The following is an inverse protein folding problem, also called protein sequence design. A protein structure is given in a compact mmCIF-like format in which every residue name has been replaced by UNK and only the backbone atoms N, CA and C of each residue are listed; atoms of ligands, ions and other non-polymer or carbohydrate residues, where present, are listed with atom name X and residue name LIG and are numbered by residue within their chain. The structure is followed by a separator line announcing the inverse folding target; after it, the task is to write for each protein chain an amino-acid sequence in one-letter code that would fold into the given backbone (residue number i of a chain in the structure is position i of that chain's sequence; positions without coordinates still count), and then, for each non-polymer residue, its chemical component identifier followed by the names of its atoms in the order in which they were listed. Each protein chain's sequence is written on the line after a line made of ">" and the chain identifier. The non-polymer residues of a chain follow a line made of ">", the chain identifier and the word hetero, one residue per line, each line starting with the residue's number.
data_IF_091381777713
#
_entry.id   IF_091381777713
#
_cell.length_a   1.000
_cell.length_b   1.000
_cell.length_c   1.000
_cell.angle_alpha   90.00
_cell.angle_beta   90.00
_cell.angle_gamma   90.00
#
_symmetry.space_group_name_H-M   'P 1'
#
loop_
_entity.id
_entity.type
_entity.pdbx_description
1 polymer ?
#
# COMPACT_ATOMS: atom_id res chain seq x y z
N UNK A 1 38.84 -1.20 8.16
CA UNK A 1 38.01 -0.54 7.54
C UNK A 1 36.78 -1.56 6.90
N UNK A 2 35.90 -1.74 7.57
CA UNK A 2 35.18 -3.21 7.22
C UNK A 2 34.13 -2.33 5.89
N UNK A 3 34.79 -3.56 4.35
CA UNK A 3 34.18 -3.01 3.40
C UNK A 3 33.37 -4.14 2.53
N UNK A 4 32.22 -4.63 3.48
CA UNK A 4 31.38 -5.33 3.19
C UNK A 4 30.36 -5.32 3.87
N UNK A 5 28.86 -4.76 3.18
CA UNK A 5 27.85 -5.48 3.30
C UNK A 5 26.75 -5.22 2.37
N UNK A 6 27.11 -3.97 1.19
CA UNK A 6 26.19 -3.73 0.43
C UNK A 6 25.75 -4.71 -1.16
N UNK A 7 26.85 -5.19 -1.26
CA UNK A 7 27.52 -6.38 -2.70
C UNK A 7 26.91 -7.48 -2.34
N UNK A 8 26.50 -8.10 -1.06
CA UNK A 8 26.32 -9.30 -1.09
C UNK A 8 24.63 -9.90 -0.87
N UNK A 9 24.23 -8.71 -0.24
CA UNK A 9 22.65 -8.63 -0.01
C UNK A 9 21.97 -8.47 -1.50
N UNK A 10 22.80 -7.69 -2.44
CA UNK A 10 22.30 -7.23 -3.85
C UNK A 10 22.00 -8.65 -4.19
N UNK A 11 23.44 -9.41 -4.84
CA UNK A 11 24.24 -10.66 -5.14
C UNK A 11 22.57 -11.84 -4.69
N UNK A 12 22.55 -11.59 -2.89
CA UNK A 12 21.62 -12.72 -2.11
C UNK A 12 20.14 -12.52 -3.21
N UNK A 13 19.99 -11.18 -3.26
CA UNK A 13 18.55 -11.00 -4.06
C UNK A 13 18.69 -11.26 -5.87
N UNK A 14 19.42 -11.00 -5.95
CA UNK A 14 19.78 -11.08 -7.56
C UNK A 14 19.58 -12.71 -7.59
N UNK A 15 20.18 -13.97 -7.25
CA UNK A 15 20.46 -14.93 -7.27
C UNK A 15 18.94 -15.90 -6.71
N UNK A 16 18.57 -15.01 -5.60
CA UNK A 16 17.21 -15.78 -4.77
C UNK A 16 15.92 -16.43 -5.66
N UNK A 17 15.50 -17.08 -5.17
CA UNK A 17 14.30 -17.79 -5.85
C UNK A 17 13.21 -16.81 -5.34
N UNK A 18 13.38 -15.32 -4.63
CA UNK A 18 12.81 -14.55 -4.47
C UNK A 18 11.82 -13.65 -5.61
N UNK A 19 13.54 -12.92 -6.22
CA UNK A 19 12.82 -12.18 -7.43
C UNK A 19 12.07 -13.27 -8.60
N UNK A 20 12.13 -14.63 -8.34
CA UNK A 20 11.75 -15.24 -9.28
C UNK A 20 9.86 -15.55 -8.91
N UNK A 21 9.54 -15.87 -7.76
CA UNK A 21 8.31 -15.81 -7.02
C UNK A 21 7.52 -15.06 -7.12
N UNK A 22 6.70 -14.50 -8.02
CA UNK A 22 5.70 -13.97 -8.71
C UNK A 22 4.94 -13.64 -7.37
N UNK A 23 4.60 -14.20 -6.28
CA UNK A 23 3.78 -13.62 -4.79
C UNK A 23 4.51 -13.45 -4.30
N UNK A 24 5.92 -13.79 -3.77
CA UNK A 24 6.50 -12.82 -3.15
C UNK A 24 7.23 -11.50 -3.33
N UNK A 25 7.29 -11.24 -4.64
CA UNK A 25 7.96 -10.33 -5.36
C UNK A 25 7.02 -9.17 -5.21
N UNK A 26 5.21 -9.66 -5.35
CA UNK A 26 4.64 -8.53 -6.17
C UNK A 26 4.04 -8.09 -4.54
N UNK A 27 3.84 -8.98 -3.38
CA UNK A 27 3.16 -8.86 -1.87
C UNK A 27 4.16 -8.05 -1.88
N UNK A 28 5.60 -8.04 -1.51
CA UNK A 28 6.86 -7.21 -0.74
C UNK A 28 6.88 -6.26 -1.44
N UNK A 29 6.61 -5.88 -2.81
CA UNK A 29 6.70 -4.13 -3.99
C UNK A 29 5.56 -3.50 -2.75
N UNK A 30 3.67 -4.48 -3.46
CA UNK A 30 3.07 -3.97 -2.42
C UNK A 30 2.75 -3.42 -1.37
N UNK A 31 3.45 -4.15 -0.61
CA UNK A 31 4.22 -3.69 1.25
C UNK A 31 4.64 -2.60 1.28
N UNK A 32 5.66 -2.24 0.80
CA UNK A 32 6.70 -1.35 0.48
C UNK A 32 5.83 -0.18 0.03
N UNK A 33 5.25 -0.30 -0.98
CA UNK A 33 4.14 0.79 -1.53
C UNK A 33 3.42 1.09 -0.45
N UNK A 34 3.00 0.30 0.10
CA UNK A 34 1.40 0.44 1.16
C UNK A 34 2.39 1.35 2.30
N UNK A 35 3.01 0.85 3.03
CA UNK A 35 4.03 1.73 3.94
C UNK A 35 4.96 3.08 3.29
N UNK A 36 4.86 3.29 2.15
CA UNK A 36 5.20 4.64 1.59
C UNK A 36 4.20 5.87 1.49
N UNK A 37 3.10 5.03 1.40
CA UNK A 37 1.28 5.94 0.93
C UNK A 37 1.12 6.00 2.07
N UNK A 38 0.79 4.82 3.51
CA UNK A 38 1.03 5.86 4.84
C UNK A 38 1.55 6.19 5.29
N UNK A 39 2.75 6.32 5.06
CA UNK A 39 3.91 7.37 5.92
C UNK A 39 3.77 8.88 4.90
N UNK A 40 3.69 9.07 3.68
CA UNK A 40 3.28 10.19 3.46
C UNK A 40 1.83 10.79 3.53
N UNK A 41 0.89 9.86 3.44
CA UNK A 41 -0.30 10.65 4.42
C UNK A 41 -0.18 10.80 6.15
N UNK A 42 0.60 10.35 7.17
CA UNK A 42 0.78 10.17 7.97
C UNK A 42 1.21 11.66 8.24
N UNK A 43 2.41 12.34 7.34
CA UNK A 43 2.88 13.60 7.10
C UNK A 43 2.49 14.70 6.72
N UNK A 44 1.13 14.25 6.14
CA UNK A 44 0.15 15.07 5.29
C UNK A 44 -1.01 15.30 7.14
N UNK A 45 -1.09 14.51 7.45
CA UNK A 45 -1.93 14.50 9.14
C UNK A 45 -1.81 15.39 9.63
N UNK A 46 -0.25 15.44 10.17
CA UNK A 46 0.42 15.96 10.99
C UNK A 46 0.57 17.36 10.63
N UNK A 47 0.48 17.69 9.52
CA UNK A 47 0.47 19.18 8.76
C UNK A 47 -0.75 19.49 8.86
N UNK A 48 -1.59 18.92 9.12
CA UNK A 48 -3.19 19.15 9.05
C UNK A 48 -3.79 19.72 7.66
N UNK A 49 -3.09 18.84 6.69
CA UNK A 49 -3.50 19.13 5.37
C UNK A 49 -4.50 17.66 5.14
N UNK A 50 -4.55 17.03 5.77
CA UNK A 50 -5.35 16.01 5.81
C UNK A 50 -6.23 15.50 7.02
N UNK A 51 -7.73 15.43 7.04
CA UNK A 51 -8.57 15.40 8.29
C UNK A 51 -8.33 13.89 9.23
N UNK A 52 -8.01 12.82 7.92
CA UNK A 52 -7.79 11.39 8.15
C UNK A 52 -6.79 10.23 7.66
N UNK A 53 -6.28 9.58 7.86
CA UNK A 53 -5.17 8.79 8.18
C UNK A 53 -5.78 7.35 7.41
N UNK A 54 -4.77 6.88 6.18
CA UNK A 54 -5.33 5.48 5.23
C UNK A 54 -5.77 4.19 6.16
N UNK A 55 -5.49 3.89 7.30
CA UNK A 55 -5.22 3.04 8.84
C UNK A 55 -6.86 3.25 9.03
N UNK A 56 -7.68 4.81 9.25
CA UNK A 56 -8.67 4.88 9.64
C UNK A 56 -9.94 4.83 8.66
N UNK A 57 -9.52 4.98 7.15
CA UNK A 57 -10.19 4.57 5.83
C UNK A 57 -10.94 3.18 6.01
N UNK A 58 -8.86 2.63 5.86
CA UNK A 58 -9.10 1.01 5.95
C UNK A 58 -9.90 0.31 7.11
N UNK A 59 -9.59 1.15 8.18
CA UNK A 59 -10.64 0.53 9.39
C UNK A 59 -11.85 0.33 9.43
N UNK A 60 -12.60 1.82 8.64
CA UNK A 60 -13.96 2.01 8.59
C UNK A 60 -14.74 0.97 7.67
N UNK A 61 -14.17 0.15 6.77
CA UNK A 61 -14.62 -1.12 6.03
C UNK A 61 -14.69 -2.00 7.19
N UNK A 62 -14.33 -2.81 8.39
CA UNK A 62 -14.11 -3.56 9.33
C UNK A 62 -15.16 -3.10 10.51
N UNK A 63 -15.06 -2.01 10.76
CA UNK A 63 -15.98 -1.70 11.87
C UNK A 63 -16.71 0.02 11.46
N UNK A 64 -17.16 0.37 12.13
CA UNK A 64 -17.64 1.46 12.47
C UNK A 64 -17.11 2.99 12.73
N UNK A 65 -17.12 4.04 11.69
CA UNK A 65 -15.80 5.17 11.89
C UNK A 65 -15.21 5.59 12.76
N UNK A 66 -16.04 6.37 14.05
CA UNK A 66 -15.78 6.47 14.94
C UNK A 66 -15.15 5.55 16.19
N UNK A 67 -15.19 4.50 15.79
CA UNK A 67 -14.48 3.30 16.55
C UNK A 67 -12.45 3.41 15.90
N UNK A 68 -12.77 3.58 14.71
CA UNK A 68 -11.17 3.30 14.22
C UNK A 68 -10.15 5.02 14.93
N UNK A 69 -11.01 5.28 15.48
CA UNK A 69 -9.93 6.44 16.43
C UNK A 69 -8.89 5.49 17.30
N UNK A 70 -9.51 4.63 18.18
CA UNK A 70 -8.89 3.99 19.19
C UNK A 70 -8.02 3.49 18.74
N UNK A 71 -6.82 3.30 18.98
CA UNK A 71 -5.39 2.84 18.49
C UNK A 71 -5.30 1.35 17.89
N UNK A 72 -6.17 0.37 18.83
CA UNK A 72 -6.17 -0.65 18.61
C UNK A 72 -6.90 -0.94 17.54
N UNK A 73 -8.12 -0.13 17.10
CA UNK A 73 -8.75 -0.48 15.97
C UNK A 73 -7.86 0.53 14.59
N UNK A 74 -7.19 1.00 14.97
CA UNK A 74 -6.53 1.97 13.73
C UNK A 74 -5.60 1.25 13.57
N UNK A 75 -4.47 0.08 14.34
CA UNK A 75 -3.62 -0.79 13.86
C UNK A 75 -4.21 -1.89 12.94
N UNK A 76 -5.80 -2.29 13.36
CA UNK A 76 -5.84 -3.48 12.37
C UNK A 76 -6.45 -3.15 11.28
N UNK A 77 -6.68 -1.43 11.05
CA UNK A 77 -7.68 -0.52 10.01
C UNK A 77 -5.86 -0.78 9.46
N UNK A 78 -4.89 -0.52 9.59
CA UNK A 78 -3.64 0.24 9.07
C UNK A 78 -2.99 -1.50 8.41
N UNK A 79 -3.20 -2.32 9.10
CA UNK A 79 -2.97 -3.91 8.95
C UNK A 79 -3.78 -4.29 7.76
N UNK A 80 -5.32 -3.97 7.65
CA UNK A 80 -5.82 -4.41 6.18
C UNK A 80 -5.37 -3.60 5.68
N UNK A 81 -5.27 -2.38 5.67
CA UNK A 81 -4.21 -1.29 4.13
C UNK A 81 -3.23 -2.11 3.73
N UNK A 82 -2.92 -2.30 4.58
CA UNK A 82 -1.11 -3.41 4.24
C UNK A 82 -1.25 -3.92 3.56
N UNK A 83 -2.21 -5.14 4.05
CA UNK A 83 -2.66 -6.54 3.85
C UNK A 83 -2.99 -6.41 1.86
N UNK A 84 -3.69 -5.52 1.51
CA UNK A 84 -4.78 -4.78 0.55
C UNK A 84 -3.20 -4.09 -0.29
N UNK A 85 -2.78 -3.89 0.04
CA UNK A 85 -1.68 -3.37 -0.54
C UNK A 85 -0.66 -4.25 -1.26
N UNK A 86 -0.26 -5.16 -0.33
CA UNK A 86 0.59 -6.94 -0.61
C UNK A 86 -0.25 -7.35 -2.15
N UNK A 87 -1.63 -7.45 -1.55
CA UNK A 87 -2.34 -8.30 -2.78
C UNK A 87 -2.54 -7.29 -4.14
N UNK A 88 -2.88 -6.75 -3.97
CA UNK A 88 -2.61 -5.86 -5.46
C UNK A 88 -0.81 -5.52 -5.82
N UNK A 89 0.10 -5.49 -5.32
CA UNK A 89 1.09 -6.20 -5.38
C UNK A 89 1.65 -7.23 -6.33
N UNK A 90 1.20 -8.12 -6.14
CA UNK A 90 0.93 -9.88 -6.67
C UNK A 90 0.16 -9.46 -7.54
N UNK A 91 -0.78 -8.49 -7.61
CA UNK A 91 -1.96 -9.03 -8.90
C UNK A 91 -1.04 -8.02 -10.20
N UNK A 92 -0.39 -6.91 -9.55
CA UNK A 92 0.38 -6.02 -10.90
C UNK A 92 2.06 -6.82 -11.46
N UNK A 93 2.26 -7.67 -10.35
CA UNK A 93 3.45 -8.61 -11.54
C UNK A 93 3.28 -9.16 -12.49
N UNK A 94 1.99 -9.88 -12.79
CA UNK A 94 2.26 -10.14 -14.27
C UNK A 94 1.84 -8.89 -15.35
N UNK A 95 0.74 -8.33 -15.10
CA UNK A 95 0.92 -7.03 -16.07
C UNK A 95 2.36 -6.60 -16.35
N UNK A 96 2.70 -6.49 -14.84
CA UNK A 96 4.13 -5.73 -15.27
C UNK A 96 5.35 -6.49 -16.44
N UNK A 97 5.08 -7.93 -16.19
CA UNK A 97 6.19 -9.11 -16.61
C UNK A 97 5.46 -9.02 -18.47
N UNK A 98 4.55 -9.09 -18.46
CA UNK A 98 3.67 -8.58 -20.01
C UNK A 98 3.98 -7.38 -20.83
N UNK A 99 4.24 -6.40 -19.76
CA UNK A 99 4.24 -5.23 -20.77
C UNK A 99 5.78 -4.59 -21.06
N UNK A 100 6.70 -5.03 -20.04
CA UNK A 100 8.12 -4.67 -19.58
C UNK A 100 8.20 -3.61 -18.85
N UNK A 101 9.34 -3.44 -18.11
CA UNK A 101 9.64 -2.51 -17.65
C UNK A 101 10.75 -1.22 -17.51
N UNK A 102 10.27 -0.88 -19.25
CA UNK A 102 11.15 0.33 -19.16
C UNK A 102 10.89 1.93 -18.82
N UNK A 103 9.37 2.15 -18.25
CA UNK A 103 9.39 3.17 -16.99
C UNK A 103 8.50 2.98 -16.09
N UNK A 104 9.36 1.82 -15.06
CA UNK A 104 8.38 1.42 -13.72
C UNK A 104 8.41 2.52 -12.98
N UNK A 105 8.74 3.64 -12.92
CA UNK A 105 8.37 4.86 -11.93
C UNK A 105 6.96 5.28 -12.56
N UNK A 106 6.72 5.70 -13.59
CA UNK A 106 5.39 5.61 -14.63
C UNK A 106 4.34 4.64 -14.13
N UNK A 107 4.54 3.76 -14.49
CA UNK A 107 4.21 2.81 -15.17
C UNK A 107 2.99 2.61 -13.41
N UNK A 108 4.18 2.37 -12.10
CA UNK A 108 3.91 2.42 -10.63
C UNK A 108 3.17 3.31 -10.46
N UNK A 109 3.70 5.10 -10.37
CA UNK A 109 2.93 5.87 -9.87
C UNK A 109 1.29 5.42 -10.59
N UNK A 110 1.53 5.20 -11.78
CA UNK A 110 -0.41 5.55 -12.77
C UNK A 110 -1.14 4.15 -12.01
N UNK A 111 -0.54 2.82 -11.91
CA UNK A 111 -0.93 1.74 -11.34
C UNK A 111 -1.44 1.83 -9.97
N UNK A 112 -0.78 3.07 -9.29
CA UNK A 112 -1.22 3.38 -7.82
C UNK A 112 -2.47 4.24 -7.81
N UNK A 113 -2.42 5.37 -8.56
CA UNK A 113 -3.53 5.99 -8.94
C UNK A 113 -4.53 5.83 -9.28
N UNK A 114 -4.51 4.66 -10.45
CA UNK A 114 -5.74 3.93 -10.46
C UNK A 114 -6.39 2.91 -9.69
N UNK A 115 -5.61 2.32 -9.35
CA UNK A 115 -6.01 1.35 -8.01
C UNK A 115 -6.57 2.18 -6.44
N UNK A 116 -6.13 3.10 -6.40
CA UNK A 116 -6.47 4.35 -5.32
C UNK A 116 -8.47 4.81 -5.75
N UNK A 117 -7.78 5.26 -6.79
CA UNK A 117 -9.03 6.09 -7.51
C UNK A 117 -10.48 4.65 -7.27
N UNK A 118 -10.20 3.97 -8.09
CA UNK A 118 -10.92 2.65 -7.89
C UNK A 118 -11.45 1.99 -6.65
N UNK A 119 -10.27 1.67 -5.54
CA UNK A 119 -11.01 1.20 -4.36
C UNK A 119 -11.93 2.56 -3.97
N UNK A 120 -11.18 3.49 -3.79
CA UNK A 120 -11.94 4.88 -3.07
C UNK A 120 -13.40 4.76 -3.97
N UNK A 121 -13.38 4.62 -5.09
CA UNK A 121 -14.56 5.02 -5.87
C UNK A 121 -15.89 4.04 -5.60
N UNK A 122 -15.10 2.41 -5.79
CA UNK A 122 -16.08 1.25 -5.50
C UNK A 122 -16.66 1.42 -4.28
N UNK A 123 -15.41 1.91 -2.69
CA UNK A 123 -16.39 1.47 -1.62
C UNK A 123 -17.11 2.59 -1.64
N UNK A 124 -17.30 3.68 -1.98
CA UNK A 124 -18.70 4.77 -2.17
C UNK A 124 -19.39 4.45 -2.02
N UNK A 125 -19.34 3.43 -3.94
CA UNK A 125 -20.69 2.76 -4.24
C UNK A 125 -21.55 2.00 -3.27
N UNK A 126 -20.66 0.86 -2.84
CA UNK A 126 -20.82 -0.02 -2.09
C UNK A 126 -22.18 0.48 -0.91
N UNK A 127 -21.29 1.74 -0.82
CA UNK A 127 -22.02 2.39 0.77
C UNK A 127 -21.21 1.78 2.34
N UNK A 128 -19.89 1.56 1.96
CA UNK A 128 -19.13 0.68 3.03
C UNK A 128 -18.37 1.58 3.84
N UNK A 129 -18.04 3.00 2.56
CA UNK A 129 -17.27 3.97 3.40
C UNK A 129 -18.91 4.46 3.97
N UNK A 130 -19.54 4.67 4.99
CA UNK A 130 -20.44 5.20 6.00
C UNK A 130 -19.95 6.58 6.04
N UNK A 131 -20.88 7.64 5.34
CA UNK A 131 -20.33 9.09 5.46
C UNK A 131 -19.05 9.10 6.62
N UNK A 132 -18.32 9.26 5.61
CA UNK A 132 -17.33 10.32 6.45
C UNK A 132 -17.46 11.80 6.86
N UNK A 133 -18.48 12.31 7.82
CA UNK A 133 -18.93 13.37 7.69
C UNK A 133 -17.79 14.48 8.32
N UNK A 134 -17.54 15.45 7.04
CA UNK A 134 -16.89 16.28 7.31
C UNK A 134 -17.30 17.00 9.13
N UNK A 135 -16.17 17.23 9.69
CA UNK A 135 -16.42 16.99 11.44
C UNK A 135 -15.69 18.98 10.92
#
# INVERSE_FOLDING_TARGET
>A
MVKVKCNQFWSLMRQGKFLKDSIVLGSTAGLIGGIAMTMSNYLLYRRKKTEIRYGNIAGSLLMRPYKTKKPKNYALGLMAHLINGSIIGVLLVPLYRRTGLDFPLLKGSLSGLVTWQSLYTIGQRLGEFIKLHPI
#
